data_IF_423722756763
#
_entry.id   IF_423722756763
#
_cell.length_a   1.000
_cell.length_b   1.000
_cell.length_c   1.000
_cell.angle_alpha   90.00
_cell.angle_beta   90.00
_cell.angle_gamma   90.00
#
_symmetry.space_group_name_H-M   'P 1'
#
loop_
_entity.id
_entity.type
_entity.pdbx_description
1 polymer ?
#
# COMPACT_ATOMS: atom_id res chain seq x y z
N UNK A 1 13.06 5.10 -21.01
CA UNK A 1 13.20 4.40 -19.76
C UNK A 1 11.73 4.62 -19.09
N UNK A 2 11.36 5.58 -18.64
CA UNK A 2 10.69 6.83 -17.80
C UNK A 2 9.35 5.87 -17.64
N UNK A 3 8.46 5.27 -19.17
CA UNK A 3 7.32 4.83 -19.63
C UNK A 3 7.64 3.45 -18.84
N UNK A 4 8.96 2.81 -18.36
CA UNK A 4 8.83 1.25 -18.15
C UNK A 4 8.58 1.40 -16.45
N UNK A 5 9.46 2.27 -16.04
CA UNK A 5 9.57 2.87 -14.40
C UNK A 5 7.97 2.79 -13.99
N UNK A 6 7.46 3.98 -14.72
CA UNK A 6 6.04 4.34 -14.19
C UNK A 6 5.26 3.19 -14.46
N UNK A 7 5.33 2.27 -15.10
CA UNK A 7 4.62 0.65 -15.34
C UNK A 7 4.85 0.13 -14.32
N UNK A 8 5.87 -0.30 -13.81
CA UNK A 8 6.22 -0.69 -12.76
C UNK A 8 6.03 -0.24 -11.67
N UNK A 9 5.87 1.04 -11.44
CA UNK A 9 5.57 1.78 -9.94
C UNK A 9 3.86 1.54 -10.27
N UNK A 10 3.20 1.36 -11.44
CA UNK A 10 1.61 1.26 -11.04
C UNK A 10 1.42 -0.16 -11.13
N UNK A 11 2.02 -0.75 -11.34
CA UNK A 11 1.86 -2.65 -11.34
C UNK A 11 2.46 -2.79 -9.58
N UNK A 12 3.58 -2.51 -9.12
CA UNK A 12 3.54 -2.16 -7.56
C UNK A 12 2.06 -1.72 -6.69
N UNK A 13 1.86 -0.76 -6.75
CA UNK A 13 0.40 -0.11 -6.48
C UNK A 13 -0.24 -0.59 -6.40
N UNK A 14 -0.76 -1.67 -7.76
CA UNK A 14 -1.72 -2.71 -7.88
C UNK A 14 -1.43 -3.80 -6.89
N UNK A 15 -0.26 -4.30 -6.87
CA UNK A 15 -0.30 -5.09 -5.91
C UNK A 15 -0.65 -4.45 -4.48
N UNK A 16 0.10 -3.41 -4.09
CA UNK A 16 -0.27 -3.21 -2.64
C UNK A 16 -1.57 -2.33 -2.56
N UNK A 17 -2.61 -2.86 -3.18
CA UNK A 17 -3.82 -2.34 -3.32
C UNK A 17 -4.32 -3.48 -3.02
N UNK A 18 -4.53 -4.63 -3.82
CA UNK A 18 -4.24 -5.86 -3.13
C UNK A 18 -4.32 -6.99 -1.87
N UNK A 19 -2.60 -6.27 -1.82
CA UNK A 19 -2.48 -6.96 -0.31
C UNK A 19 -3.64 -6.06 0.60
N UNK A 20 -3.47 -4.83 0.61
CA UNK A 20 -4.33 -4.06 1.53
C UNK A 20 -5.40 -4.59 1.98
N UNK A 21 -6.01 -4.86 1.01
CA UNK A 21 -7.82 -5.44 0.81
C UNK A 21 -7.74 -6.99 1.94
N UNK A 22 -6.62 -8.06 1.46
CA UNK A 22 -6.05 -8.71 2.22
C UNK A 22 -5.95 -9.34 3.54
N UNK A 23 -5.08 -8.05 3.63
CA UNK A 23 -4.51 -7.46 5.45
C UNK A 23 -6.00 -7.40 5.94
N UNK A 24 -6.68 -6.47 5.34
CA UNK A 24 -8.00 -5.87 6.11
C UNK A 24 -8.74 -7.01 6.21
N UNK A 25 -8.90 -8.20 5.23
CA UNK A 25 -10.05 -9.52 5.28
C UNK A 25 -9.38 -9.95 6.50
N UNK A 26 -8.03 -10.44 6.80
CA UNK A 26 -7.57 -10.94 7.55
C UNK A 26 -7.95 -10.31 8.92
N UNK A 27 -7.33 -8.99 9.32
CA UNK A 27 -7.98 -8.54 10.37
C UNK A 27 -10.07 -8.52 10.52
N UNK A 28 -10.52 -8.41 9.57
CA UNK A 28 -11.96 -8.48 9.52
C UNK A 28 -12.34 -9.48 10.02
N UNK A 29 -11.82 -10.88 9.51
CA UNK A 29 -12.79 -12.10 10.06
C UNK A 29 -12.92 -12.62 11.17
N UNK A 30 -11.85 -12.43 12.23
CA UNK A 30 -12.19 -12.49 13.75
C UNK A 30 -12.39 -11.32 14.80
N UNK A 31 -12.90 -10.31 14.51
CA UNK A 31 -13.35 -8.72 14.79
C UNK A 31 -14.78 -9.14 15.10
N UNK A 32 -14.87 -8.36 16.39
CA UNK A 32 -16.10 -8.27 17.36
C UNK A 32 -16.57 -6.69 17.58
N UNK A 33 -15.68 -6.16 16.39
CA UNK A 33 -15.87 -3.99 16.50
C UNK A 33 -15.33 -3.63 15.76
N UNK A 34 -15.97 -2.57 14.37
CA UNK A 34 -15.30 -1.53 14.03
C UNK A 34 -13.34 -1.73 14.26
N UNK A 35 -13.70 -0.87 15.70
CA UNK A 35 -12.27 -0.57 15.86
C UNK A 35 -11.43 -1.48 16.60
N UNK A 36 -11.81 -2.94 16.24
CA UNK A 36 -10.70 -4.26 16.21
C UNK A 36 -10.42 -4.41 15.04
N UNK A 37 -11.20 -4.14 13.88
CA UNK A 37 -10.50 -4.24 12.21
C UNK A 37 -9.48 -2.81 11.76
N UNK A 38 -9.81 -1.91 12.39
CA UNK A 38 -9.66 -0.42 11.74
C UNK A 38 -8.35 -0.07 12.39
N UNK A 39 -8.24 -0.46 13.80
CA UNK A 39 -6.99 -0.11 14.61
C UNK A 39 -6.02 -0.88 14.01
N UNK A 40 -5.90 -1.84 14.05
CA UNK A 40 -4.62 -2.56 13.80
C UNK A 40 -3.75 -2.51 12.12
N UNK A 41 -5.14 -2.37 11.18
CA UNK A 41 -4.84 -1.99 9.92
C UNK A 41 -4.26 -0.57 9.66
N UNK A 42 -5.02 0.49 10.14
CA UNK A 42 -4.18 1.69 10.06
C UNK A 42 -2.58 1.37 10.50
N UNK A 43 -1.96 1.12 11.59
CA UNK A 43 -1.33 1.04 12.31
C UNK A 43 -0.22 0.57 11.29
N UNK A 44 -0.62 -0.84 10.60
CA UNK A 44 0.07 -1.89 10.02
C UNK A 44 0.12 -1.29 8.48
N UNK A 45 -0.60 -0.80 7.63
CA UNK A 45 -0.55 -0.76 5.97
C UNK A 45 -0.21 0.70 5.67
N UNK A 46 -0.54 1.70 6.76
CA UNK A 46 -0.52 3.41 7.35
C UNK A 46 1.13 3.74 6.55
N UNK A 47 1.91 2.89 7.61
CA UNK A 47 3.37 3.43 7.16
C UNK A 47 3.88 2.35 6.08
N UNK A 48 3.20 1.58 5.51
CA UNK A 48 3.48 1.20 4.48
C UNK A 48 3.20 2.09 3.07
N UNK A 49 1.95 2.58 3.08
CA UNK A 49 1.42 3.45 1.77
C UNK A 49 2.75 4.08 2.18
N UNK A 50 3.53 5.29 3.31
CA UNK A 50 3.72 6.39 3.30
C UNK A 50 4.92 5.95 2.66
N UNK A 51 5.85 5.11 3.04
CA UNK A 51 6.78 4.60 2.22
C UNK A 51 6.83 4.59 0.87
N UNK A 52 5.82 3.49 0.43
CA UNK A 52 5.80 3.29 -0.98
C UNK A 52 5.50 4.83 -1.56
N UNK A 53 4.82 5.71 -1.23
CA UNK A 53 4.29 6.44 -2.17
C UNK A 53 6.08 7.81 -1.82
N UNK A 54 6.64 7.79 -0.98
CA UNK A 54 8.18 8.43 -0.97
C UNK A 54 8.59 7.71 -1.62
N UNK A 55 8.94 6.35 -1.79
CA UNK A 55 9.90 5.77 -2.70
C UNK A 55 9.78 6.13 -3.94
N UNK A 56 8.43 6.00 -4.37
CA UNK A 56 8.01 6.43 -5.74
C UNK A 56 7.92 7.45 -6.39
N UNK A 57 7.81 8.59 -5.41
CA UNK A 57 7.94 10.19 -5.52
C UNK A 57 9.62 10.33 -5.97
N UNK A 58 10.66 9.63 -5.45
CA UNK A 58 12.04 9.48 -5.49
C UNK A 58 12.31 9.10 -6.64
N UNK A 59 12.18 7.94 -6.84
CA UNK A 59 12.08 7.02 -8.06
C UNK A 59 11.79 8.12 -9.14
N UNK A 60 10.43 8.55 -9.58
CA UNK A 60 9.82 9.02 -10.71
C UNK A 60 11.19 10.69 -10.62
N UNK A 61 11.21 11.29 -9.72
CA UNK A 61 11.98 12.33 -10.11
C UNK A 61 13.65 11.95 -10.35
N UNK A 62 14.27 10.92 -10.20
CA UNK A 62 15.51 10.54 -10.60
C UNK A 62 15.40 10.19 -12.09
N UNK A 63 14.22 9.78 -12.66
CA UNK A 63 13.85 9.76 -14.18
C UNK A 63 13.62 10.67 -15.15
N UNK A 64 13.29 12.06 -14.19
CA UNK A 64 13.21 13.06 -15.07
C UNK A 64 14.47 13.65 -15.42
#
# INVERSE_FOLDING_TARGET
MRWKLAGGIGLAFVVLIYGTVAVFEAFDRNSHSASDTIRPFLITMGPVWALSIAAARVLLQRSR
#
